data_IF_750219285364
#
_entry.id   IF_750219285364
#
_cell.length_a   1.000
_cell.length_b   1.000
_cell.length_c   1.000
_cell.angle_alpha   90.00
_cell.angle_beta   90.00
_cell.angle_gamma   90.00
#
_symmetry.space_group_name_H-M   'P 1'
#
loop_
_entity.id
_entity.type
_entity.pdbx_description
1 polymer ?
#
# COMPACT_ATOMS: atom_id res chain seq x y z
N UNK A 1 -20.03 -5.07 11.91
CA UNK A 1 -18.94 -6.50 12.07
C UNK A 1 -18.29 -5.70 12.93
N UNK A 2 -16.83 -6.48 13.98
CA UNK A 2 -15.85 -5.90 14.48
C UNK A 2 -14.49 -6.26 13.57
N UNK A 3 -13.77 -5.04 13.28
CA UNK A 3 -12.63 -5.45 13.02
C UNK A 3 -11.83 -6.18 12.88
N UNK A 4 -10.82 -7.74 12.97
CA UNK A 4 -10.05 -8.54 13.69
C UNK A 4 -9.02 -8.94 12.60
N UNK A 5 -7.61 -9.06 12.65
CA UNK A 5 -6.54 -9.74 11.92
C UNK A 5 -7.01 -11.17 12.24
N UNK A 6 -6.35 -11.83 10.98
CA UNK A 6 -6.37 -13.41 11.57
C UNK A 6 -5.20 -14.00 12.57
N UNK A 7 -5.30 -14.61 12.77
CA UNK A 7 -4.19 -15.09 13.75
C UNK A 7 -2.65 -14.58 13.00
N UNK A 8 -2.90 -15.36 11.93
CA UNK A 8 -1.74 -15.40 11.07
C UNK A 8 -1.01 -14.04 11.00
N UNK A 9 -1.79 -13.17 10.60
CA UNK A 9 -1.44 -11.80 10.08
C UNK A 9 -1.64 -11.31 12.05
N UNK A 10 -1.55 -11.72 12.80
CA UNK A 10 -1.20 -11.45 14.31
C UNK A 10 -0.02 -11.28 14.57
N UNK A 11 0.25 -12.69 14.37
CA UNK A 11 1.69 -13.22 14.66
C UNK A 11 2.74 -12.66 13.60
N UNK A 12 1.99 -12.45 12.40
CA UNK A 12 3.97 -12.08 11.81
C UNK A 12 3.89 -10.10 12.06
N UNK A 13 2.42 -9.83 12.69
CA UNK A 13 2.24 -8.48 13.03
C UNK A 13 3.51 -8.36 14.11
N UNK A 14 3.27 -9.17 15.71
CA UNK A 14 3.94 -8.59 16.63
C UNK A 14 3.19 -7.52 16.77
N UNK A 15 4.46 -7.04 17.94
CA UNK A 15 4.43 -5.28 18.09
C UNK A 15 4.34 -4.57 16.83
N UNK A 16 3.43 -3.49 17.40
CA UNK A 16 3.22 -2.18 15.73
C UNK A 16 3.11 -0.96 16.64
N UNK A 17 3.32 0.46 15.63
CA UNK A 17 3.15 1.79 15.73
C UNK A 17 1.80 2.00 15.33
N UNK A 18 0.53 2.71 15.27
CA UNK A 18 -0.42 2.60 14.63
C UNK A 18 -1.16 4.38 15.07
N UNK A 19 -1.89 4.58 13.46
CA UNK A 19 -2.41 5.96 14.15
C UNK A 19 -3.56 5.62 13.24
N UNK A 20 -4.98 6.58 14.34
CA UNK A 20 -6.06 6.58 13.60
C UNK A 20 -6.23 8.32 12.63
N UNK A 21 -7.07 8.32 11.71
CA UNK A 21 -7.04 9.24 10.98
C UNK A 21 -8.42 9.84 10.30
N UNK A 22 -8.79 11.39 10.74
CA UNK A 22 -10.27 11.56 10.58
C UNK A 22 -10.07 11.84 9.08
N UNK A 23 -11.40 10.75 8.23
CA UNK A 23 -11.25 11.21 6.71
C UNK A 23 -12.08 12.14 6.52
N UNK A 24 -12.53 12.98 7.12
CA UNK A 24 -13.14 13.85 6.62
C UNK A 24 -11.81 15.31 6.87
N UNK A 25 -11.24 15.26 6.87
CA UNK A 25 -9.89 16.32 6.89
C UNK A 25 -8.32 15.83 7.08
N UNK A 26 -8.17 14.38 6.65
CA UNK A 26 -7.01 13.64 6.55
C UNK A 26 -6.08 13.96 7.80
N UNK A 27 -6.71 14.34 9.19
CA UNK A 27 -6.05 14.81 10.80
C UNK A 27 -5.20 13.56 10.98
N UNK A 28 -4.57 13.15 11.37
CA UNK A 28 -3.77 12.36 12.29
C UNK A 28 -4.68 12.55 14.09
N UNK A 29 -5.80 12.21 14.66
CA UNK A 29 -5.77 12.38 15.85
C UNK A 29 -5.36 11.53 17.04
N UNK A 30 -4.86 10.43 16.53
CA UNK A 30 -4.39 9.36 17.41
C UNK A 30 -3.08 8.55 17.19
N UNK A 31 -2.25 8.56 17.82
CA UNK A 31 -0.96 7.84 17.90
C UNK A 31 -0.95 6.54 19.11
N UNK A 32 -0.37 5.53 18.52
CA UNK A 32 -0.21 4.45 19.84
C UNK A 32 0.25 3.05 19.29
N UNK A 33 1.03 2.38 20.27
CA UNK A 33 1.59 1.13 20.19
C UNK A 33 0.39 0.34 20.27
N UNK A 34 0.35 -1.41 19.57
CA UNK A 34 -0.31 -2.45 20.12
C UNK A 34 0.55 -3.66 19.44
N UNK A 35 -0.50 -4.57 19.68
CA UNK A 35 -0.15 -5.88 20.08
C UNK A 35 -1.66 -6.69 18.94
N UNK A 36 -1.73 -7.68 18.43
CA UNK A 36 -2.95 -8.50 18.16
C UNK A 36 -4.18 -7.00 17.65
N UNK A 37 -5.21 -7.28 17.77
CA UNK A 37 -6.61 -6.23 17.87
C UNK A 37 -6.34 -5.03 18.07
N UNK A 38 -5.52 -4.55 18.86
CA UNK A 38 -5.54 -3.49 19.91
C UNK A 38 -5.94 -2.31 18.63
N UNK A 39 -5.19 -1.94 17.75
CA UNK A 39 -5.75 -1.15 16.66
C UNK A 39 -6.96 -0.79 16.70
N UNK A 40 -8.14 -1.82 16.29
CA UNK A 40 -9.41 -2.00 16.33
C UNK A 40 -10.29 -2.02 17.76
N UNK A 41 -9.54 -1.88 18.66
CA UNK A 41 -10.25 -1.89 20.25
C UNK A 41 -10.70 -0.78 20.72
N UNK A 42 -10.43 0.77 20.00
CA UNK A 42 -10.98 2.14 20.38
C UNK A 42 -12.13 2.06 19.28
N UNK A 43 -12.38 1.58 17.92
CA UNK A 43 -13.55 1.11 18.14
C UNK A 43 -14.89 0.85 18.39
N UNK A 44 -13.99 -0.49 19.15
CA UNK A 44 -15.11 -1.40 19.75
C UNK A 44 -15.53 -0.92 21.04
N UNK A 45 -14.72 0.16 21.79
CA UNK A 45 -14.80 0.18 23.20
C UNK A 45 -16.31 1.75 23.09
N UNK A 46 -16.06 2.33 22.01
CA UNK A 46 -16.22 3.45 21.18
C UNK A 46 -17.66 3.16 21.46
N UNK A 47 -18.12 1.93 20.73
CA UNK A 47 -19.44 1.39 20.48
C UNK A 47 -20.11 0.56 21.60
N UNK A 48 -19.13 0.55 22.55
CA UNK A 48 -20.26 -0.28 23.83
C UNK A 48 -20.02 0.31 25.08
N UNK A 49 -19.42 1.74 25.10
CA UNK A 49 -18.87 2.38 26.43
C UNK A 49 -19.58 3.99 26.24
N UNK A 50 -20.36 4.31 27.31
CA UNK A 50 -20.92 5.62 27.31
C UNK A 50 -19.99 6.74 27.71
N UNK A 51 -18.49 6.10 28.16
CA UNK A 51 -17.17 6.87 28.85
C UNK A 51 -17.14 8.14 27.74
N UNK A 52 -16.96 9.63 28.25
CA UNK A 52 -16.34 10.42 27.48
C UNK A 52 -15.21 10.67 27.88
N UNK A 53 -13.93 10.58 25.98
CA UNK A 53 -12.74 11.11 26.43
C UNK A 53 -12.51 11.60 24.79
N UNK A 54 -11.63 12.97 24.67
CA UNK A 54 -11.66 13.56 23.48
C UNK A 54 -11.74 12.32 22.18
N UNK A 55 -10.56 11.44 22.10
CA UNK A 55 -10.50 10.24 21.22
C UNK A 55 -11.42 9.63 21.35
N UNK A 56 -12.19 9.11 21.92
CA UNK A 56 -13.82 8.25 21.68
C UNK A 56 -14.63 9.11 21.13
N UNK A 57 -14.87 10.65 21.70
CA UNK A 57 -15.79 11.78 20.74
C UNK A 57 -15.49 12.20 19.81
N UNK A 58 -14.72 11.84 19.29
CA UNK A 58 -13.68 11.93 17.75
C UNK A 58 -14.45 10.90 16.96
N UNK A 59 -14.16 9.67 17.10
CA UNK A 59 -14.28 8.71 16.96
C UNK A 59 -16.01 8.40 16.35
N UNK A 60 -16.62 8.92 17.62
CA UNK A 60 -18.36 9.06 17.78
C UNK A 60 -18.83 10.17 16.85
N UNK A 61 -18.42 10.91 16.92
CA UNK A 61 -18.63 12.16 15.45
C UNK A 61 -18.26 11.83 14.16
N UNK A 62 -16.87 11.25 13.80
CA UNK A 62 -17.26 10.47 12.73
C UNK A 62 -17.64 9.51 11.73
N UNK A 63 -18.65 8.86 13.01
CA UNK A 63 -19.13 7.74 12.50
C UNK A 63 -20.65 8.31 12.19
N UNK A 64 -21.36 9.42 13.39
CA UNK A 64 -22.43 10.39 12.95
C UNK A 64 -22.51 10.88 11.60
N UNK A 65 -20.87 10.96 11.08
CA UNK A 65 -21.09 11.58 9.67
C UNK A 65 -21.08 10.41 8.99
N UNK A 66 -21.38 9.01 9.23
CA UNK A 66 -21.56 7.49 8.37
C UNK A 66 -20.20 7.38 7.75
N UNK A 67 -19.18 7.62 8.21
CA UNK A 67 -17.83 7.23 7.99
C UNK A 67 -17.15 6.48 9.36
N UNK A 68 -15.90 6.27 9.01
CA UNK A 68 -15.05 5.18 9.78
C UNK A 68 -13.82 6.00 9.84
N UNK A 69 -12.89 5.64 11.19
CA UNK A 69 -11.84 6.26 11.01
C UNK A 69 -10.67 5.18 10.26
N UNK A 70 -9.71 6.39 9.77
CA UNK A 70 -8.76 5.43 8.89
C UNK A 70 -7.79 5.15 9.72
N UNK A 71 -7.38 3.26 9.57
CA UNK A 71 -6.63 2.47 10.55
C UNK A 71 -5.04 2.56 9.94
N UNK A 72 -3.96 3.17 10.31
CA UNK A 72 -2.90 3.44 9.60
C UNK A 72 -1.83 2.24 10.18
N UNK A 73 -1.21 1.15 10.13
CA UNK A 73 -0.04 0.75 10.78
C UNK A 73 1.47 1.59 10.05
N UNK A 74 1.73 2.00 10.91
CA UNK A 74 3.10 3.18 11.02
C UNK A 74 4.10 2.29 10.36
N UNK A 75 4.57 1.29 11.74
CA UNK A 75 5.70 0.16 11.70
C UNK A 75 5.09 -0.92 12.45
N UNK A 76 5.64 -2.06 11.67
CA UNK A 76 5.08 -3.34 12.47
C UNK A 76 6.72 -4.10 12.64
N UNK A 77 6.31 -5.48 12.98
CA UNK A 77 7.14 -6.81 13.54
C UNK A 77 7.84 -5.78 13.90
N UNK A 78 7.94 -5.10 15.27
CA UNK A 78 8.44 -4.49 16.42
C UNK A 78 8.79 -5.54 17.73
N UNK A 79 9.99 -5.95 18.21
CA UNK A 79 9.94 -5.63 19.20
C UNK A 79 8.97 -5.04 20.65
N UNK A 80 8.41 -4.93 21.65
CA UNK A 80 7.76 -4.51 22.37
C UNK A 80 8.65 -3.28 23.17
N UNK A 81 9.73 -3.08 23.27
CA UNK A 81 10.34 -2.04 23.78
C UNK A 81 10.34 -0.78 22.72
N UNK A 82 10.88 -1.89 21.38
CA UNK A 82 10.78 -0.92 20.14
C UNK A 82 9.48 0.20 20.04
N UNK A 83 8.61 -0.67 20.24
CA UNK A 83 7.04 -0.10 19.76
C UNK A 83 7.07 0.98 20.47
N UNK A 84 7.64 1.06 22.28
CA UNK A 84 7.13 2.12 23.10
C UNK A 84 8.07 3.15 22.47
N UNK A 85 9.02 3.03 22.79
CA UNK A 85 9.83 4.18 21.71
C UNK A 85 9.64 4.86 20.80
N UNK A 86 9.05 4.08 19.68
CA UNK A 86 8.67 4.67 18.31
C UNK A 86 7.52 5.48 18.69
N UNK A 87 6.51 4.91 19.64
CA UNK A 87 5.56 5.70 20.00
C UNK A 87 5.82 6.97 20.65
N UNK A 88 6.43 6.76 21.66
CA UNK A 88 7.12 8.10 22.05
C UNK A 88 7.24 9.21 21.25
N UNK A 89 8.43 8.41 20.49
CA UNK A 89 9.26 9.65 19.66
C UNK A 89 8.02 10.19 18.65
N UNK A 90 7.11 9.60 18.17
CA UNK A 90 5.99 10.17 17.55
C UNK A 90 4.93 10.97 17.61
N UNK A 91 4.69 11.11 19.17
CA UNK A 91 3.71 11.62 19.93
C UNK A 91 4.90 13.24 20.39
N UNK A 92 6.12 12.86 20.29
CA UNK A 92 6.71 13.98 20.67
C UNK A 92 6.99 15.31 19.49
N UNK A 93 6.92 14.30 18.28
CA UNK A 93 7.20 14.75 16.77
C UNK A 93 6.26 15.40 16.37
N UNK A 94 4.44 14.81 17.20
CA UNK A 94 3.36 15.62 16.63
C UNK A 94 3.32 17.11 17.06
N UNK A 95 3.83 16.85 18.53
CA UNK A 95 3.51 18.07 19.35
C UNK A 95 4.55 19.15 18.54
N UNK A 96 5.61 18.83 18.20
CA UNK A 96 6.49 20.02 17.87
C UNK A 96 6.02 20.38 16.40
N UNK A 97 5.27 19.26 15.23
CA UNK A 97 4.52 19.70 14.37
C UNK A 97 3.47 20.49 14.31
N UNK A 98 2.66 20.47 15.71
CA UNK A 98 1.93 21.64 15.85
C UNK A 98 1.96 22.90 15.09
N UNK A 99 1.23 23.77 14.14
CA UNK A 99 1.18 24.74 13.76
C UNK A 99 2.35 25.12 12.62
N UNK A 100 2.94 23.34 12.28
CA UNK A 100 4.02 23.76 11.28
C UNK A 100 3.88 22.99 10.23
N UNK A 101 3.67 23.66 9.01
CA UNK A 101 3.62 22.35 7.53
C UNK A 101 4.86 22.08 6.98
N UNK A 102 4.94 20.61 7.50
CA UNK A 102 6.95 19.90 7.62
C UNK A 102 6.32 19.35 5.90
N UNK A 103 7.36 19.85 5.08
CA UNK A 103 7.47 19.30 3.62
C UNK A 103 9.02 18.11 3.76
N UNK A 104 8.97 17.07 3.89
CA UNK A 104 10.43 16.27 3.75
C UNK A 104 10.92 16.75 2.91
N UNK A 105 12.13 16.67 2.71
CA UNK A 105 12.92 16.93 1.71
C UNK A 105 13.64 15.59 1.68
N UNK A 106 13.60 14.22 2.11
CA UNK A 106 14.60 13.10 2.59
C UNK A 106 14.84 12.92 0.77
N UNK A 107 15.87 12.66 0.32
CA UNK A 107 16.09 11.92 -0.53
C UNK A 107 15.95 10.14 -1.04
N UNK A 108 16.20 9.93 0.34
CA UNK A 108 16.11 8.44 0.46
C UNK A 108 14.93 8.30 1.54
N UNK A 109 14.26 7.16 1.10
CA UNK A 109 12.90 6.43 2.62
C UNK A 109 13.47 6.07 3.63
N UNK A 110 12.96 6.21 4.77
CA UNK A 110 13.09 5.13 5.71
C UNK A 110 13.26 3.72 5.27
N UNK A 111 14.36 3.35 6.18
CA UNK A 111 15.11 1.51 5.82
C UNK A 111 13.53 0.78 6.43
N UNK A 112 13.54 -0.19 5.07
CA UNK A 112 12.77 -0.91 5.16
C UNK A 112 11.19 -0.51 5.35
N UNK A 113 10.87 0.73 4.24
CA UNK A 113 9.79 1.15 4.41
C UNK A 113 8.98 0.68 3.46
N UNK A 114 8.99 -0.23 2.96
CA UNK A 114 8.58 -1.30 1.97
C UNK A 114 7.69 -2.48 2.98
N UNK A 115 9.03 -2.84 3.63
CA UNK A 115 8.51 -4.15 4.04
C UNK A 115 7.76 -4.10 5.57
N UNK A 116 7.83 -2.94 6.38
CA UNK A 116 7.40 -2.78 7.51
C UNK A 116 7.07 -1.10 7.75
N UNK A 117 6.92 -0.29 6.44
CA UNK A 117 6.52 1.26 7.04
C UNK A 117 4.94 1.52 6.76
N UNK A 118 4.41 2.26 6.10
CA UNK A 118 3.07 2.64 6.24
C UNK A 118 2.40 1.63 5.43
N UNK A 119 1.19 1.42 6.07
CA UNK A 119 0.14 0.45 5.55
C UNK A 119 -1.15 0.81 6.52
N UNK A 120 -2.16 0.68 5.34
CA UNK A 120 -3.49 0.44 5.93
C UNK A 120 -3.94 -0.68 6.56
N UNK A 121 -4.41 -0.73 7.70
CA UNK A 121 -4.72 -2.22 8.27
C UNK A 121 -4.95 -3.26 6.96
N UNK A 122 -5.88 -2.73 6.45
CA UNK A 122 -6.61 -3.86 4.85
C UNK A 122 -5.24 -4.21 4.39
N UNK A 123 -4.52 -3.09 4.26
CA UNK A 123 -2.94 -3.58 3.22
C UNK A 123 -2.62 -4.51 4.19
N UNK A 124 -2.49 -4.41 5.46
CA UNK A 124 -1.08 -5.25 6.36
C UNK A 124 -1.93 -7.16 5.72
N UNK A 125 -3.52 -6.89 6.27
CA UNK A 125 -4.09 -7.93 6.35
C UNK A 125 -3.73 -8.83 4.36
N UNK A 126 -3.72 -7.98 3.53
CA UNK A 126 -3.53 -8.61 2.36
C UNK A 126 -1.80 -9.35 2.15
N UNK A 127 -1.46 -7.63 2.58
CA UNK A 127 0.37 -8.36 2.52
C UNK A 127 1.09 -9.93 3.38
N UNK A 128 0.29 -10.01 4.52
CA UNK A 128 0.43 -11.57 5.37
C UNK A 128 -0.23 -12.28 4.63
N UNK A 129 -1.31 -12.02 3.91
CA UNK A 129 -2.48 -13.34 3.89
C UNK A 129 -2.02 -13.89 2.31
N UNK A 130 -1.27 -12.93 1.43
CA UNK A 130 -1.32 -12.88 0.26
C UNK A 130 -0.56 -14.43 -0.11
N UNK A 131 -0.61 -15.85 -0.91
CA UNK A 131 0.27 -16.41 -1.09
C UNK A 131 1.29 -16.10 -2.04
N UNK A 132 2.42 -16.40 -1.85
CA UNK A 132 3.34 -16.13 -3.20
C UNK A 132 3.26 -16.71 -4.10
N UNK A 133 3.36 -15.68 -5.53
CA UNK A 133 2.99 -16.59 -6.61
C UNK A 133 4.61 -16.42 -7.45
N UNK A 134 4.63 -17.55 -8.10
CA UNK A 134 5.88 -17.73 -9.65
C UNK A 134 4.83 -17.29 -10.76
N UNK A 135 5.65 -16.37 -11.26
CA UNK A 135 4.92 -15.39 -12.59
C UNK A 135 6.12 -16.44 -13.79
N UNK A 136 4.86 -17.06 -14.78
CA UNK A 136 5.37 -18.52 -15.09
C UNK A 136 5.34 -17.91 -17.01
N UNK A 137 4.51 -16.79 -17.54
CA UNK A 137 4.73 -16.15 -18.55
C UNK A 137 5.97 -15.39 -18.68
N UNK A 138 6.40 -14.52 -19.82
CA UNK A 138 6.63 -13.62 -20.41
C UNK A 138 6.41 -12.01 -19.62
N UNK A 139 6.37 -11.64 -18.94
CA UNK A 139 5.71 -10.38 -18.48
C UNK A 139 6.68 -9.12 -18.02
N UNK A 140 6.07 -7.95 -17.84
CA UNK A 140 6.48 -7.32 -16.96
C UNK A 140 5.82 -6.40 -15.83
N UNK A 141 6.55 -6.48 -14.58
CA UNK A 141 5.87 -6.13 -13.54
C UNK A 141 5.99 -4.60 -13.04
N UNK A 142 4.89 -3.83 -13.15
CA UNK A 142 5.35 -2.26 -12.95
C UNK A 142 4.62 -1.87 -11.17
N UNK A 143 5.37 -1.47 -10.75
CA UNK A 143 4.99 -1.08 -9.30
C UNK A 143 4.62 0.48 -9.48
N UNK A 144 3.03 0.34 -8.83
CA UNK A 144 2.19 1.99 -9.19
C UNK A 144 1.93 2.20 -7.46
N UNK A 145 2.74 1.99 -6.52
CA UNK A 145 2.76 2.68 -5.19
C UNK A 145 2.49 3.74 -5.18
N UNK A 146 2.52 4.99 -5.91
CA UNK A 146 2.14 6.07 -5.40
C UNK A 146 0.65 6.78 -6.32
N UNK A 147 0.18 5.79 -7.18
CA UNK A 147 -0.79 6.09 -8.29
C UNK A 147 -2.10 5.44 -7.63
N UNK A 148 -1.61 3.98 -7.97
CA UNK A 148 -2.94 2.74 -7.03
C UNK A 148 -3.55 3.42 -5.66
N UNK A 149 -4.94 3.15 -5.93
CA UNK A 149 -5.52 3.43 -4.61
C UNK A 149 -6.61 2.24 -4.20
N UNK A 150 -7.12 1.91 -3.08
CA UNK A 150 -8.11 0.10 -2.67
C UNK A 150 -9.34 0.56 -3.66
N UNK A 151 -10.01 -0.19 -4.34
CA UNK A 151 -11.14 -0.32 -4.78
C UNK A 151 -10.79 0.33 -6.56
N UNK A 152 -9.57 1.58 -6.65
CA UNK A 152 -9.49 1.70 -7.97
C UNK A 152 -10.34 0.99 -9.50
N UNK A 153 -11.02 0.58 -10.49
CA UNK A 153 -11.56 -0.30 -11.66
C UNK A 153 -10.27 -0.33 -12.14
N UNK A 154 -10.05 -1.75 -12.93
CA UNK A 154 -9.48 -2.13 -13.84
C UNK A 154 -8.76 -1.05 -15.21
N UNK A 155 -10.10 -0.12 -15.89
CA UNK A 155 -9.72 0.33 -16.50
C UNK A 155 -8.71 1.68 -15.88
N UNK A 156 -9.16 2.17 -15.25
CA UNK A 156 -8.14 3.56 -14.47
C UNK A 156 -6.37 3.16 -13.66
N UNK A 157 -6.50 1.47 -13.51
CA UNK A 157 -5.51 1.13 -13.26
C UNK A 157 -4.60 1.09 -14.43
N UNK A 158 -5.34 0.71 -15.12
CA UNK A 158 -4.63 0.26 -16.78
C UNK A 158 -4.07 1.62 -17.60
N UNK A 159 -5.04 3.02 -17.25
CA UNK A 159 -4.54 4.64 -17.41
C UNK A 159 -3.22 4.82 -16.98
N UNK A 160 -2.77 3.81 -15.70
CA UNK A 160 -1.25 4.45 -15.15
C UNK A 160 -0.37 3.66 -15.94
N UNK A 161 -0.89 2.22 -16.09
CA UNK A 161 0.44 1.41 -16.42
C UNK A 161 0.58 1.33 -17.80
N UNK A 162 -0.34 2.11 -18.47
CA UNK A 162 -0.34 1.61 -19.83
C UNK A 162 0.70 2.99 -20.39
N UNK A 163 1.08 3.89 -20.05
CA UNK A 163 2.19 4.93 -20.50
C UNK A 163 3.77 5.15 -19.83
N UNK A 164 4.30 5.74 -20.63
CA UNK A 164 5.77 6.49 -20.14
C UNK A 164 6.63 5.75 -19.05
N UNK A 165 6.36 4.56 -19.62
CA UNK A 165 8.02 3.47 -18.61
C UNK A 165 9.30 3.79 -19.61
N UNK A 166 10.42 4.10 -18.86
CA UNK A 166 11.82 3.97 -18.92
C UNK A 166 12.10 2.02 -19.10
N UNK A 167 11.70 1.67 -20.43
CA UNK A 167 11.95 0.42 -20.83
C UNK A 167 13.17 -0.34 -22.29
N UNK A 168 13.60 -1.35 -22.34
CA UNK A 168 14.40 -1.42 -23.21
C UNK A 168 13.27 -1.38 -24.40
N UNK A 169 13.21 -1.06 -25.44
CA UNK A 169 13.04 -1.77 -26.92
C UNK A 169 12.65 -3.19 -27.13
N UNK A 170 14.11 -3.36 -26.99
CA UNK A 170 14.89 -4.85 -27.31
C UNK A 170 13.69 -5.88 -26.28
N UNK A 171 13.68 -6.10 -24.93
CA UNK A 171 13.04 -6.64 -24.36
C UNK A 171 11.67 -6.30 -23.81
N UNK A 172 11.05 -5.33 -24.38
CA UNK A 172 9.50 -5.64 -24.30
C UNK A 172 8.80 -6.48 -25.39
N UNK A 173 9.31 -6.37 -26.65
CA UNK A 173 8.97 -7.11 -27.62
C UNK A 173 8.76 -8.68 -26.99
N UNK A 174 9.49 -9.03 -26.15
CA UNK A 174 9.23 -10.59 -25.93
C UNK A 174 8.25 -10.56 -24.93
N UNK A 175 7.43 -9.36 -24.07
CA UNK A 175 6.55 -9.31 -23.20
C UNK A 175 5.10 -8.98 -23.78
N UNK A 176 4.62 -10.21 -22.94
CA UNK A 176 2.91 -10.82 -23.68
C UNK A 176 2.29 -10.11 -22.76
N UNK A 177 2.99 -10.09 -21.26
CA UNK A 177 1.62 -9.66 -19.88
C UNK A 177 2.46 -8.32 -19.34
N UNK A 178 1.61 -7.49 -18.88
CA UNK A 178 2.06 -6.79 -17.65
C UNK A 178 1.17 -6.84 -16.47
N UNK A 179 1.97 -7.08 -15.46
CA UNK A 179 1.24 -7.38 -13.83
C UNK A 179 1.52 -6.01 -13.38
N UNK A 180 0.45 -5.09 -13.04
CA UNK A 180 0.20 -4.30 -12.38
C UNK A 180 0.54 -4.13 -10.90
N UNK A 181 1.06 -4.09 -9.92
CA UNK A 181 1.75 -4.17 -8.65
C UNK A 181 1.78 -3.25 -7.82
N UNK A 182 0.82 -3.35 -6.48
CA UNK A 182 0.95 -2.45 -5.32
C UNK A 182 1.41 -3.20 -3.99
N UNK A 183 2.29 -2.38 -3.30
CA UNK A 183 2.60 -3.03 -2.16
C UNK A 183 3.35 -4.39 -1.98
N UNK A 184 3.61 -4.82 -3.22
CA UNK A 184 4.20 -5.95 -3.32
C UNK A 184 3.31 -6.77 -4.05
N UNK A 185 1.70 -6.88 -4.15
CA UNK A 185 0.86 -7.43 -4.63
C UNK A 185 0.63 -7.19 -5.73
N UNK A 186 0.30 -8.48 -6.32
CA UNK A 186 -0.59 -7.76 -7.90
C UNK A 186 -1.50 -7.63 -8.05
N UNK A 187 -1.82 -6.63 -8.59
CA UNK A 187 -3.33 -6.10 -8.37
C UNK A 187 -3.96 -6.29 -9.63
N UNK A 188 -3.51 -6.48 -11.07
CA UNK A 188 -4.16 -6.85 -12.53
C UNK A 188 -3.46 -7.16 -13.32
N UNK A 189 -3.73 -7.80 -14.01
CA UNK A 189 -2.76 -8.63 -15.51
C UNK A 189 -3.76 -7.76 -16.75
N UNK A 190 -2.81 -7.26 -17.67
CA UNK A 190 -2.94 -7.01 -18.97
C UNK A 190 -2.22 -7.92 -20.03
N UNK A 191 -2.91 -8.07 -21.06
CA UNK A 191 -2.19 -9.18 -22.54
C UNK A 191 -1.94 -7.86 -23.08
N UNK A 192 -0.65 -7.40 -23.70
CA UNK A 192 -0.34 -6.80 -24.28
C UNK A 192 -0.15 -7.05 -26.09
N UNK A 193 -1.07 -5.82 -26.80
CA UNK A 193 -1.76 -5.97 -28.31
C UNK A 193 0.03 -5.59 -28.85
N UNK A 194 0.19 -4.40 -28.43
CA UNK A 194 1.22 -4.10 -28.92
C UNK A 194 2.06 -2.93 -28.29
N UNK A 195 3.56 -2.51 -28.90
CA UNK A 195 4.21 -1.64 -28.03
C UNK A 195 4.23 -0.45 -28.82
N UNK A 196 4.49 0.71 -28.33
CA UNK A 196 4.65 2.14 -28.90
C UNK A 196 5.82 2.89 -28.19
N UNK A 197 6.46 3.51 -28.82
CA UNK A 197 7.60 4.60 -28.08
C UNK A 197 6.88 5.79 -28.02
N UNK A 198 7.02 6.85 -27.46
CA UNK A 198 6.11 7.64 -26.27
C UNK A 198 6.78 9.00 -26.19
N UNK A 199 6.65 9.97 -26.45
CA UNK A 199 7.64 11.20 -25.92
C UNK A 199 6.95 11.53 -24.71
N UNK A 200 7.96 11.94 -23.26
CA UNK A 200 7.49 12.26 -22.22
C UNK A 200 7.84 13.69 -22.26
N UNK A 201 6.98 14.83 -22.68
CA UNK A 201 7.55 16.15 -22.27
C UNK A 201 8.11 16.42 -20.71
N UNK A 202 7.82 16.03 -20.00
CA UNK A 202 7.92 16.47 -18.57
C UNK A 202 9.52 15.84 -18.15
N UNK A 203 10.08 15.40 -18.99
CA UNK A 203 11.66 14.83 -19.03
C UNK A 203 12.23 14.69 -20.03
N UNK A 204 11.65 15.38 -21.37
CA UNK A 204 11.90 15.87 -22.60
C UNK A 204 12.86 14.13 -23.30
N UNK A 205 11.97 13.05 -23.21
CA UNK A 205 13.20 11.84 -23.55
C UNK A 205 11.89 10.86 -23.73
N UNK A 206 12.24 9.82 -24.74
CA UNK A 206 11.77 8.89 -25.41
C UNK A 206 11.34 7.85 -23.90
N UNK A 207 9.98 7.34 -24.28
CA UNK A 207 9.22 6.24 -23.26
C UNK A 207 8.94 5.48 -24.27
N UNK A 208 8.45 3.86 -23.19
CA UNK A 208 7.70 3.16 -23.67
C UNK A 208 6.41 2.73 -23.22
N UNK A 209 5.23 2.81 -24.29
CA UNK A 209 4.17 2.33 -23.89
C UNK A 209 3.55 1.38 -23.98
N UNK A 210 2.36 0.42 -23.42
CA UNK A 210 1.86 -0.22 -24.69
C UNK A 210 0.38 -0.42 -25.05
N UNK A 211 -0.11 -0.87 -25.68
CA UNK A 211 -2.00 -0.77 -25.98
C UNK A 211 -2.30 -2.34 -25.94
N UNK A 212 -2.79 -2.51 -25.20
CA UNK A 212 -3.33 -3.98 -24.34
C UNK A 212 -4.69 -4.23 -23.68
N UNK A 213 -5.54 -5.37 -23.05
CA UNK A 213 -6.22 -5.33 -22.31
C UNK A 213 -6.73 -5.90 -21.51
N UNK A 214 -7.69 -5.83 -20.37
CA UNK A 214 -7.15 -7.00 -19.11
C UNK A 214 -7.17 -8.14 -19.54
N UNK A 215 -6.16 -8.73 -19.44
CA UNK A 215 -5.90 -10.18 -19.59
C UNK A 215 -7.27 -11.18 -20.29
N UNK A 216 -7.09 -12.72 -20.19
CA UNK A 216 -7.94 -13.60 -19.70
C UNK A 216 -8.50 -14.02 -18.46
N UNK A 217 -9.10 -14.31 -17.98
CA UNK A 217 -9.76 -15.04 -16.18
C UNK A 217 -8.47 -15.86 -15.95
N UNK A 218 -8.61 -16.66 -16.74
CA UNK A 218 -7.60 -17.86 -16.94
C UNK A 218 -5.95 -17.56 -15.91
N UNK A 219 -5.82 -16.23 -16.56
CA UNK A 219 -4.52 -15.74 -16.99
C UNK A 219 -4.27 -14.93 -15.21
N UNK A 220 -5.43 -13.91 -15.07
CA UNK A 220 -5.21 -13.06 -13.61
C UNK A 220 -5.68 -13.79 -12.30
N UNK A 221 -6.54 -14.72 -12.80
CA UNK A 221 -6.49 -15.58 -11.58
C UNK A 221 -5.46 -16.37 -10.59
N UNK A 222 -4.57 -16.62 -11.65
CA UNK A 222 -2.72 -16.94 -11.75
C UNK A 222 -2.27 -15.94 -10.03
N UNK A 223 -2.56 -14.46 -10.60
CA UNK A 223 -1.46 -13.92 -9.83
C UNK A 223 -2.58 -12.78 -9.16
N UNK A 224 -3.69 -11.80 -9.29
CA UNK A 224 -4.43 -11.50 -8.73
C UNK A 224 -4.06 -11.47 -7.02
N UNK A 225 -3.96 -10.95 -6.62
CA UNK A 225 -3.63 -10.62 -4.88
C UNK A 225 -2.21 -11.71 -4.51
N UNK A 226 -1.71 -12.13 -5.36
CA UNK A 226 -0.85 -13.14 -4.99
C UNK A 226 0.51 -11.64 -4.90
N UNK A 227 1.58 -12.27 -4.10
CA UNK A 227 2.47 -11.69 -3.28
C UNK A 227 4.03 -12.15 -4.08
N UNK A 228 4.57 -11.06 -4.72
CA UNK A 228 5.58 -10.59 -5.82
C UNK A 228 6.85 -10.32 -5.08
N UNK A 229 6.92 -11.06 -3.52
CA UNK A 229 7.83 -11.22 -2.70
C UNK A 229 9.35 -11.51 -3.30
N UNK A 230 9.10 -12.41 -3.99
CA UNK A 230 10.49 -13.17 -4.79
C UNK A 230 11.20 -12.47 -6.14
N UNK A 231 10.11 -10.79 -6.86
CA UNK A 231 10.92 -9.70 -7.54
C UNK A 231 11.11 -8.53 -6.90
N UNK A 232 12.39 -8.64 -6.91
CA UNK A 232 13.00 -7.16 -6.00
C UNK A 232 13.27 -6.10 -7.57
N UNK A 233 12.66 -5.27 -7.49
CA UNK A 233 13.78 -4.09 -7.97
C UNK A 233 14.76 -3.38 -7.93
N UNK A 234 15.70 -3.10 -8.72
CA UNK A 234 17.16 -2.82 -8.33
C UNK A 234 16.62 -0.68 -8.25
N UNK A 235 15.70 -0.46 -7.50
CA UNK A 235 15.22 0.96 -7.65
C UNK A 235 14.92 1.27 -9.00
N UNK A 236 14.14 0.73 -9.84
CA UNK A 236 13.55 0.78 -10.98
C UNK A 236 11.76 0.26 -10.42
N UNK A 237 11.00 1.35 -11.30
CA UNK A 237 9.13 0.81 -10.74
C UNK A 237 9.14 -0.23 -11.68
N UNK A 238 9.73 -1.04 -12.49
CA UNK A 238 9.82 -2.09 -13.68
C UNK A 238 10.52 -3.31 -13.36
N UNK A 239 10.06 -4.42 -13.33
CA UNK A 239 10.81 -5.82 -13.06
C UNK A 239 10.61 -6.98 -14.75
N UNK A 240 10.98 -7.22 -15.31
CA UNK A 240 11.18 -8.13 -15.87
C UNK A 240 11.26 -9.45 -15.46
N UNK A 241 10.16 -10.40 -16.19
CA UNK A 241 10.27 -11.95 -16.04
C UNK A 241 9.91 -12.26 -17.26
N UNK A 242 10.98 -13.52 -17.09
CA UNK A 242 11.25 -14.31 -18.45
C UNK A 242 11.43 -13.94 -19.66
N UNK A 243 11.59 -12.82 -19.62
CA UNK A 243 12.00 -11.71 -20.86
C UNK A 243 13.54 -11.30 -20.86
#
# INVERSE_FOLDING_TARGET
MTKEFSRAVIERLNHYVYCLIDPRNNEVFYIGKGCGNRVFAHMNLALESSFETDKLDQIRKIKNDGQEPIHYIIRHGLEPFHALEIESTLIDYSRLCEGFNFKLKNLVKGHHSFDRGLKTATDIVQFYEAKTINVEEKALIIIVNKLYWYGMPPEELYRIVHERWRLSCNRVINVKYVIAAYLGLAREVYEVNEWYDTFDESTQKMRVGFNGQIADENIRSKYINGSLSNYKSNGSPTIYVNC
#
